data_IF_472649881086
#
_entry.id   IF_472649881086
#
_cell.length_a   1.000
_cell.length_b   1.000
_cell.length_c   1.000
_cell.angle_alpha   90.00
_cell.angle_beta   90.00
_cell.angle_gamma   90.00
#
_symmetry.space_group_name_H-M   'P 1'
#
loop_
_entity.id
_entity.type
_entity.pdbx_description
1 polymer ?
#
# COMPACT_ATOMS: atom_id res chain seq x y z
N UNK A 1 7.10 14.16 3.71
CA UNK A 1 8.42 13.64 2.79
C UNK A 1 9.74 13.80 4.00
N UNK A 2 9.74 15.21 4.43
CA UNK A 2 10.83 15.78 4.97
C UNK A 2 11.21 14.88 6.74
N UNK A 3 10.02 14.47 6.65
CA UNK A 3 9.95 14.12 8.23
C UNK A 3 9.36 12.62 8.27
N UNK A 4 9.76 12.02 6.96
CA UNK A 4 9.06 10.38 6.82
C UNK A 4 9.67 9.83 5.97
N UNK A 5 9.94 8.71 6.25
CA UNK A 5 10.99 7.17 5.54
C UNK A 5 10.36 6.68 4.77
N UNK A 6 8.78 6.68 4.60
CA UNK A 6 8.32 6.29 3.81
C UNK A 6 6.88 7.00 3.28
N UNK A 7 5.82 6.77 3.04
CA UNK A 7 4.85 7.81 2.40
C UNK A 7 3.70 7.26 1.50
N UNK A 8 2.65 6.13 1.89
CA UNK A 8 1.73 5.31 1.11
C UNK A 8 1.06 6.51 1.30
N UNK A 9 0.96 6.75 -0.34
CA UNK A 9 -0.64 7.42 -0.97
C UNK A 9 -1.69 6.78 -1.57
N UNK A 10 -3.09 7.15 -1.08
CA UNK A 10 -4.20 6.36 -1.93
C UNK A 10 -5.19 7.42 -2.18
N UNK A 11 -5.29 7.48 -3.81
CA UNK A 11 -6.30 8.12 -4.42
C UNK A 11 -7.44 8.01 -4.19
N UNK A 12 -8.27 8.69 -2.97
CA UNK A 12 -9.65 8.34 -3.21
C UNK A 12 -10.47 8.87 -4.52
N UNK A 13 -10.36 8.64 -5.47
CA UNK A 13 -10.79 9.39 -6.39
C UNK A 13 -10.99 8.35 -7.44
N UNK A 14 -10.17 7.29 -7.17
CA UNK A 14 -10.46 5.96 -8.07
C UNK A 14 -11.95 5.11 -7.34
N UNK A 15 -12.40 5.37 -5.97
CA UNK A 15 -13.62 5.30 -5.94
C UNK A 15 -14.77 5.24 -6.29
N UNK A 16 -14.66 6.58 -7.43
CA UNK A 16 -15.39 7.33 -8.13
C UNK A 16 -15.31 6.22 -9.34
N UNK A 17 -14.87 5.71 -9.93
CA UNK A 17 -14.28 4.33 -11.13
C UNK A 17 -14.77 2.97 -10.34
N UNK A 18 -14.91 2.65 -9.01
CA UNK A 18 -14.71 1.23 -9.08
C UNK A 18 -16.42 1.10 -8.43
N UNK A 19 -16.94 1.90 -7.19
CA UNK A 19 -18.13 2.24 -7.21
C UNK A 19 -19.02 3.40 -6.98
N UNK A 20 -19.39 3.76 -8.43
CA UNK A 20 -19.94 4.99 -8.30
C UNK A 20 -21.06 5.03 -7.93
N UNK A 21 -21.77 4.39 -7.41
CA UNK A 21 -23.29 4.21 -6.81
C UNK A 21 -23.65 3.54 -5.81
N UNK A 22 -22.69 3.59 -4.82
CA UNK A 22 -22.48 3.67 -3.76
C UNK A 22 -22.84 5.02 -2.48
N UNK A 23 -23.80 4.88 -1.75
CA UNK A 23 -23.45 6.27 -0.79
C UNK A 23 -22.20 6.44 -0.63
N UNK A 24 -22.09 7.59 0.09
CA UNK A 24 -20.47 8.20 0.46
C UNK A 24 -19.92 7.64 1.21
N UNK A 25 -20.27 7.57 2.60
CA UNK A 25 -20.11 6.39 3.97
C UNK A 25 -19.58 5.42 3.40
N UNK A 26 -20.60 4.44 2.24
CA UNK A 26 -19.90 2.98 2.16
C UNK A 26 -18.75 2.79 1.60
N UNK A 27 -18.96 4.05 0.39
CA UNK A 27 -17.30 4.15 -0.79
C UNK A 27 -16.45 4.09 0.20
N UNK A 28 -16.44 5.21 1.41
CA UNK A 28 -14.81 5.45 2.64
C UNK A 28 -15.02 4.37 3.05
N UNK A 29 -16.31 3.57 3.34
CA UNK A 29 -15.65 2.60 4.50
C UNK A 29 -14.97 1.55 4.00
N UNK A 30 -14.84 1.01 2.16
CA UNK A 30 -13.71 0.51 1.71
C UNK A 30 -12.54 0.85 1.49
N UNK A 31 -12.23 1.93 1.67
CA UNK A 31 -10.85 2.64 1.63
C UNK A 31 -10.19 2.20 3.02
N UNK A 32 -11.27 2.60 3.75
CA UNK A 32 -10.67 2.52 5.01
C UNK A 32 -10.22 0.84 5.53
N UNK A 33 -11.21 0.03 5.24
CA UNK A 33 -11.09 -1.40 5.16
C UNK A 33 -9.47 -1.89 4.36
N UNK A 34 -8.92 -1.16 3.06
CA UNK A 34 -8.11 -1.57 2.10
C UNK A 34 -6.85 -0.69 3.43
N UNK A 35 -6.84 0.15 3.86
CA UNK A 35 -5.73 0.98 4.82
C UNK A 35 -5.88 -0.03 6.38
N UNK A 36 -7.08 -0.41 6.71
CA UNK A 36 -6.90 -1.74 7.76
C UNK A 36 -6.36 -3.12 7.38
N UNK A 37 -6.36 -3.69 6.30
CA UNK A 37 -5.70 -4.71 5.61
C UNK A 37 -4.42 -4.04 5.45
N UNK A 38 -4.07 -3.24 5.08
CA UNK A 38 -2.65 -3.32 4.72
C UNK A 38 -1.59 -2.63 6.19
N UNK A 39 -2.44 -2.13 6.66
CA UNK A 39 -1.49 -2.47 8.72
C UNK A 39 -1.77 -3.53 8.99
N UNK A 40 -3.01 -4.05 8.75
CA UNK A 40 -2.59 -5.65 9.47
C UNK A 40 -1.81 -6.08 9.12
N UNK A 41 -1.62 -6.15 7.41
CA UNK A 41 -0.46 -6.91 7.21
C UNK A 41 0.91 -6.64 7.27
N UNK A 42 1.48 -5.61 7.74
CA UNK A 42 2.99 -5.04 8.10
C UNK A 42 2.50 -5.49 9.65
N UNK A 43 1.61 -5.47 10.32
CA UNK A 43 1.92 -5.67 12.07
C UNK A 43 2.04 -7.23 12.03
N UNK A 44 1.20 -7.79 11.13
CA UNK A 44 1.39 -9.75 11.26
C UNK A 44 2.25 -10.20 10.67
N UNK A 45 2.95 -9.73 9.55
CA UNK A 45 4.38 -10.35 8.96
C UNK A 45 5.51 -9.74 10.39
N UNK A 46 5.16 -8.88 10.88
CA UNK A 46 6.86 -8.76 12.00
C UNK A 46 6.27 -9.45 13.25
N UNK A 47 5.17 -9.03 13.56
CA UNK A 47 4.96 -9.91 15.02
C UNK A 47 4.60 -11.47 15.43
N UNK A 48 3.32 -12.24 13.98
CA UNK A 48 3.63 -13.29 13.92
C UNK A 48 4.29 -14.64 13.48
N UNK A 49 4.51 -15.52 13.87
CA UNK A 49 5.72 -17.13 13.39
C UNK A 49 5.03 -17.32 11.80
N UNK A 50 6.39 -17.43 11.78
CA UNK A 50 6.46 -17.56 9.81
C UNK A 50 7.40 -18.82 9.72
N UNK A 51 6.56 -19.50 8.68
CA UNK A 51 7.67 -20.54 7.80
C UNK A 51 9.11 -19.69 7.75
N UNK A 52 8.91 -18.96 7.00
CA UNK A 52 10.49 -17.61 6.79
C UNK A 52 9.92 -16.40 7.46
N UNK A 53 10.17 -16.40 8.52
CA UNK A 53 10.14 -14.97 9.26
C UNK A 53 10.94 -13.74 8.66
N UNK A 54 9.73 -12.61 8.69
CA UNK A 54 10.45 -11.24 8.56
C UNK A 54 10.53 -10.30 10.03
N UNK A 55 11.46 -9.41 10.12
CA UNK A 55 11.49 -9.12 11.38
C UNK A 55 11.71 -7.24 10.66
N UNK A 56 11.34 -7.09 12.04
CA UNK A 56 11.40 -5.00 11.32
C UNK A 56 12.43 -4.36 10.93
N UNK A 57 13.75 -4.97 11.04
CA UNK A 57 14.77 -4.62 10.78
C UNK A 57 15.13 -4.52 8.88
N UNK A 58 13.88 -5.91 8.70
CA UNK A 58 13.70 -6.29 7.05
C UNK A 58 12.91 -5.41 6.57
N UNK A 59 11.96 -5.15 7.30
CA UNK A 59 10.96 -3.56 6.62
C UNK A 59 11.57 -2.34 6.76
N UNK A 60 12.26 -1.99 7.39
CA UNK A 60 12.94 -0.95 7.77
C UNK A 60 14.31 -0.84 7.00
N UNK A 61 14.77 -2.07 6.65
CA UNK A 61 15.91 -1.82 5.11
C UNK A 61 15.09 -1.49 3.93
N UNK A 62 14.14 -2.24 3.14
CA UNK A 62 13.42 -1.73 2.47
C UNK A 62 12.53 -0.39 2.53
N UNK A 63 11.83 0.08 3.57
CA UNK A 63 11.49 1.34 3.60
C UNK A 63 12.52 2.40 3.56
N UNK A 64 13.38 1.96 4.10
CA UNK A 64 14.79 3.41 3.50
C UNK A 64 15.19 3.28 2.66
N UNK A 65 15.40 2.47 1.83
CA UNK A 65 15.90 2.34 0.18
C UNK A 65 15.37 3.63 -0.83
N UNK A 66 14.45 4.69 -0.06
CA UNK A 66 14.36 6.03 -0.78
C UNK A 66 13.40 5.78 -2.21
N UNK A 67 13.23 6.59 -2.36
CA UNK A 67 11.83 7.21 -3.87
C UNK A 67 10.69 6.80 -3.16
N UNK A 68 9.62 6.39 -4.37
CA UNK A 68 8.20 6.28 -3.89
C UNK A 68 8.20 4.84 -3.04
N UNK A 69 7.24 4.80 -2.87
CA UNK A 69 6.98 3.79 -1.64
C UNK A 69 5.64 2.64 -2.23
N UNK A 70 5.42 1.92 -2.52
CA UNK A 70 3.74 1.17 -2.87
C UNK A 70 3.63 0.02 -2.05
N UNK A 71 2.39 -0.30 -1.84
CA UNK A 71 1.61 -1.34 -1.24
C UNK A 71 1.01 -2.03 -1.90
N UNK A 72 1.29 -3.29 -2.25
CA UNK A 72 0.29 -4.35 -3.35
C UNK A 72 -0.09 -4.92 -1.91
N UNK A 73 -1.73 -5.42 -2.56
CA UNK A 73 -2.53 -6.50 -1.70
C UNK A 73 -3.48 -7.30 -2.87
N UNK A 74 -3.62 -8.67 -2.35
CA UNK A 74 -4.13 -9.34 -3.54
C UNK A 74 -4.46 -10.83 -2.36
N UNK A 75 -5.33 -11.41 -2.46
CA UNK A 75 -6.05 -12.23 -2.20
C UNK A 75 -6.68 -13.24 -2.84
N UNK A 76 -6.73 -15.01 -3.51
CA UNK A 76 -7.00 -15.46 -4.26
C UNK A 76 -7.07 -17.02 -4.03
N UNK A 77 -7.91 -18.01 -4.28
CA UNK A 77 -8.34 -18.99 -3.76
C UNK A 77 -7.94 -19.87 -5.35
N UNK A 78 -7.38 -19.07 -6.34
CA UNK A 78 -7.35 -19.55 -7.83
C UNK A 78 -6.03 -19.77 -8.28
N UNK A 79 -5.16 -19.70 -6.90
CA UNK A 79 -3.70 -19.96 -7.30
C UNK A 79 -2.59 -19.11 -7.43
N UNK A 80 -1.24 -18.58 -7.44
CA UNK A 80 -0.42 -18.04 -7.47
C UNK A 80 0.19 -16.74 -8.49
N UNK A 81 -0.37 -17.38 -9.37
CA UNK A 81 -0.43 -16.20 -10.47
C UNK A 81 -1.91 -15.46 -10.52
N UNK A 82 -3.24 -15.82 -10.38
CA UNK A 82 -4.12 -15.01 -10.14
C UNK A 82 -3.68 -13.86 -8.95
N UNK A 83 -3.46 -14.53 -7.61
CA UNK A 83 -3.16 -13.82 -6.28
C UNK A 83 -2.39 -12.26 -6.78
N UNK A 84 -0.91 -12.69 -7.63
CA UNK A 84 -0.22 -11.79 -8.34
C UNK A 84 -1.02 -10.29 -9.28
N UNK A 85 -1.64 -11.55 -10.29
CA UNK A 85 -2.63 -10.18 -10.90
C UNK A 85 -3.46 -9.42 -10.24
N UNK A 86 -4.23 -10.22 -9.11
CA UNK A 86 -5.30 -9.60 -8.24
C UNK A 86 -4.41 -8.21 -7.90
N UNK A 87 -3.37 -8.46 -6.88
CA UNK A 87 -2.78 -7.37 -6.44
C UNK A 87 -2.04 -6.50 -7.28
N UNK A 88 -1.36 -6.89 -8.50
CA UNK A 88 -1.04 -6.15 -9.61
C UNK A 88 -1.91 -5.16 -10.07
N UNK A 89 -3.19 -5.35 -10.54
CA UNK A 89 -4.07 -4.57 -10.84
C UNK A 89 -4.94 -4.40 -9.87
N UNK A 90 -4.97 -4.14 -8.58
CA UNK A 90 -5.75 -3.28 -7.35
C UNK A 90 -6.47 -2.24 -7.65
N UNK A 91 -8.02 -2.17 -8.19
CA UNK A 91 -8.94 -0.93 -8.48
C UNK A 91 -8.59 0.00 -7.80
N UNK A 92 -8.30 -0.28 -6.57
CA UNK A 92 -7.79 1.11 -5.73
C UNK A 92 -6.67 1.69 -4.97
N UNK A 93 -5.31 0.48 -5.63
CA UNK A 93 -4.09 1.18 -6.26
C UNK A 93 -3.49 1.61 -7.32
N UNK A 94 -2.98 2.72 -7.59
CA UNK A 94 -1.86 2.89 -8.39
C UNK A 94 -0.70 2.35 -8.87
N UNK A 95 -0.97 1.22 -9.16
CA UNK A 95 0.67 0.36 -9.45
C UNK A 95 1.35 0.48 -10.60
N UNK A 96 2.62 1.01 -9.93
CA UNK A 96 3.62 0.55 -11.20
C UNK A 96 5.16 0.06 -10.56
N UNK A 97 5.13 -1.50 -10.98
CA UNK A 97 6.35 -1.21 -9.80
C UNK A 97 7.64 -1.59 -11.00
N UNK A 98 7.30 -1.28 -12.17
CA UNK A 98 8.50 -1.48 -13.02
C UNK A 98 9.73 -0.80 -12.53
N UNK A 99 10.94 -1.80 -12.47
CA UNK A 99 12.31 -1.07 -12.27
C UNK A 99 12.55 -0.43 -10.89
N UNK A 100 11.42 -1.02 -9.89
CA UNK A 100 11.59 -0.67 -8.60
C UNK A 100 12.96 -1.61 -7.98
N UNK A 101 13.70 -0.99 -6.91
CA UNK A 101 14.27 -1.28 -6.29
C UNK A 101 14.36 -1.68 -5.38
N UNK A 102 13.48 -1.54 -4.14
CA UNK A 102 13.37 -2.98 -3.30
C UNK A 102 12.14 -3.20 -3.21
N UNK A 103 11.84 -4.59 -2.54
CA UNK A 103 10.45 -5.43 -2.19
C UNK A 103 10.90 -5.87 -1.34
N UNK A 104 10.09 -6.02 -0.29
CA UNK A 104 9.31 -7.31 0.48
C UNK A 104 7.97 -7.90 0.45
N UNK A 105 8.46 -9.04 0.78
CA UNK A 105 7.05 -9.48 -0.22
C UNK A 105 6.82 -10.93 1.04
N UNK A 106 5.30 -10.60 1.33
CA UNK A 106 5.24 -11.89 2.49
C UNK A 106 3.39 -12.32 1.81
N UNK A 107 3.78 -13.41 1.66
CA UNK A 107 2.72 -14.28 1.57
C UNK A 107 2.29 -15.42 2.54
N UNK A 108 0.74 -15.80 2.94
CA UNK A 108 0.31 -16.00 3.84
C UNK A 108 -0.66 -16.97 2.98
N UNK A 109 -0.91 -18.44 3.28
CA UNK A 109 -1.59 -18.99 2.46
C UNK A 109 -2.39 -20.08 3.78
N UNK A 110 -3.61 -21.38 3.25
CA UNK A 110 -3.88 -22.03 4.40
C UNK A 110 -2.42 -22.92 4.95
N UNK A 111 -3.35 -24.09 5.59
CA UNK A 111 -2.14 -25.16 5.72
C UNK A 111 -1.74 -25.95 4.55
N UNK A 112 -2.62 -26.16 3.56
CA UNK A 112 -2.17 -26.34 2.45
C UNK A 112 -1.02 -26.27 1.20
N UNK A 113 -0.78 -24.67 1.63
CA UNK A 113 -0.25 -23.98 1.07
C UNK A 113 1.58 -24.53 0.82
N UNK A 114 2.26 -24.68 -0.39
CA UNK A 114 3.53 -25.25 -0.22
C UNK A 114 4.74 -24.35 -0.43
N UNK A 115 5.75 -24.54 -0.23
CA UNK A 115 6.81 -23.63 -0.46
C UNK A 115 6.88 -23.03 -2.15
N UNK A 116 6.67 -24.45 -2.74
CA UNK A 116 6.61 -24.02 -4.70
C UNK A 116 5.93 -23.04 -4.45
N UNK A 117 4.33 -22.88 -4.31
CA UNK A 117 3.57 -21.95 -4.39
C UNK A 117 3.69 -20.63 -3.66
N UNK A 118 4.27 -20.30 -2.63
CA UNK A 118 4.82 -19.71 -2.40
C UNK A 118 5.89 -18.76 -3.25
N UNK A 119 7.16 -19.50 -3.01
CA UNK A 119 8.28 -19.00 -4.44
C UNK A 119 8.00 -19.08 -5.65
N UNK A 120 6.50 -19.23 -6.35
CA UNK A 120 6.19 -18.80 -7.78
C UNK A 120 5.33 -17.20 -7.61
N UNK A 121 4.99 -17.11 -6.12
CA UNK A 121 3.97 -15.51 -6.06
C UNK A 121 5.62 -14.70 -6.37
N UNK A 122 6.74 -15.28 -5.19
CA UNK A 122 8.04 -13.80 -5.55
C UNK A 122 8.47 -13.89 -6.73
N UNK A 123 8.26 -15.00 -7.25
CA UNK A 123 9.30 -14.57 -8.85
C UNK A 123 8.24 -14.28 -9.83
N UNK A 124 7.48 -14.39 -9.74
CA UNK A 124 6.00 -13.44 -10.82
C UNK A 124 6.02 -12.11 -10.11
N UNK A 125 6.35 -11.86 -8.64
CA UNK A 125 6.73 -10.29 -8.56
C UNK A 125 7.63 -9.68 -9.13
N UNK A 126 8.62 -10.78 -8.68
CA UNK A 126 10.38 -10.28 -9.15
C UNK A 126 10.64 -9.86 -10.16
N UNK A 127 9.81 -10.71 -11.11
CA UNK A 127 10.68 -10.38 -12.65
C UNK A 127 10.18 -9.11 -13.13
N UNK A 128 9.13 -7.93 -12.37
CA UNK A 128 9.26 -6.77 -12.63
C UNK A 128 10.10 -5.77 -12.44
N UNK A 129 10.66 -6.15 -11.67
CA UNK A 129 11.36 -5.36 -10.64
C UNK A 129 13.02 -5.06 -11.33
N UNK A 130 13.83 -4.39 -10.74
CA UNK A 130 15.21 -4.01 -11.18
C UNK A 130 15.86 -5.33 -11.27
N UNK A 131 16.71 -5.71 -11.98
CA UNK A 131 17.45 -7.14 -11.72
C UNK A 131 18.62 -6.54 -10.30
N UNK A 132 18.94 -6.01 -10.05
CA UNK A 132 19.41 -5.44 -8.80
C UNK A 132 18.42 -5.30 -7.28
N UNK A 133 17.38 -5.27 -7.60
CA UNK A 133 16.56 -4.89 -6.57
C UNK A 133 17.27 -6.13 -5.52
N UNK A 134 16.75 -5.36 -4.20
CA UNK A 134 16.79 -5.62 -2.44
C UNK A 134 15.21 -6.34 -2.55
N UNK A 135 15.43 -7.85 -2.45
CA UNK A 135 14.60 -8.84 -2.30
C UNK A 135 14.30 -9.31 -1.04
N UNK A 136 13.31 -9.13 -0.14
CA UNK A 136 13.34 -10.33 1.39
C UNK A 136 11.96 -10.59 1.16
N UNK A 137 12.10 -11.88 1.63
CA UNK A 137 10.60 -12.63 1.23
C UNK A 137 10.59 -13.36 2.47
N UNK A 138 9.09 -12.98 2.83
CA UNK A 138 8.48 -13.99 3.95
C UNK A 138 7.20 -15.10 3.42
N UNK A 139 7.39 -16.19 4.37
CA UNK A 139 6.12 -17.07 4.47
C UNK A 139 5.31 -17.53 5.52
N UNK A 140 3.89 -17.39 5.51
CA UNK A 140 3.31 -17.74 6.73
C UNK A 140 1.82 -18.79 6.37
N UNK A 141 1.90 -19.69 6.76
CA UNK A 141 0.43 -20.53 6.61
C UNK A 141 -0.32 -20.63 8.21
N UNK A 142 -1.50 -20.05 7.80
CA UNK A 142 -2.30 -19.79 9.04
C UNK A 142 -4.06 -20.38 8.42
N UNK A 143 -4.33 -21.54 9.41
CA UNK A 143 -5.51 -22.40 9.00
C UNK A 143 -6.87 -21.75 8.25
N UNK A 144 -6.90 -20.66 8.82
CA UNK A 144 -7.99 -19.70 8.37
C UNK A 144 -8.17 -19.06 7.17
N UNK A 145 -7.28 -19.52 6.08
CA UNK A 145 -6.75 -19.13 4.87
C UNK A 145 -8.15 -20.04 3.99
N UNK A 146 -7.70 -21.74 4.44
CA UNK A 146 -8.31 -22.72 3.95
C UNK A 146 -7.44 -22.87 2.47
N UNK A 147 -8.08 -22.82 1.40
CA UNK A 147 -7.57 -22.79 -0.03
C UNK A 147 -6.80 -21.12 -0.28
N UNK A 148 -7.42 -20.65 0.10
CA UNK A 148 -6.98 -19.00 0.02
C UNK A 148 -5.41 -18.68 0.00
N UNK A 149 -4.79 -17.82 -0.81
CA UNK A 149 -3.14 -17.21 -0.99
C UNK A 149 -3.50 -15.80 -0.75
N UNK A 150 -2.84 -15.50 0.07
CA UNK A 150 -2.80 -13.61 0.02
C UNK A 150 -1.43 -13.25 0.24
N UNK A 151 -1.01 -11.75 -0.40
CA UNK A 151 0.04 -11.68 -0.85
C UNK A 151 -0.13 -9.93 -0.32
N UNK A 152 0.91 -9.68 0.13
CA UNK A 152 1.36 -8.25 0.96
C UNK A 152 2.88 -8.04 0.30
N UNK A 153 2.61 -7.07 -0.32
CA UNK A 153 4.32 -6.51 -0.81
C UNK A 153 4.19 -5.08 -0.36
N UNK A 154 6.03 -4.55 0.13
CA UNK A 154 5.70 -3.10 0.31
C UNK A 154 7.09 -3.18 -1.02
N UNK A 155 6.73 -2.44 -2.13
CA UNK A 155 8.08 -2.22 -2.75
C UNK A 155 8.32 -0.75 -2.95
N UNK A 156 9.44 -0.10 -2.87
CA UNK A 156 10.11 0.99 -3.10
C UNK A 156 11.26 1.10 -4.55
N UNK A 157 11.56 2.48 -4.08
CA UNK A 157 12.47 3.18 -5.37
C UNK A 157 11.45 2.73 -6.76
N UNK A 158 10.57 2.83 -6.80
CA UNK A 158 9.58 3.26 -8.02
C UNK A 158 9.67 4.69 -8.60
N UNK A 159 10.55 4.68 -9.70
CA UNK A 159 10.16 5.75 -10.70
C UNK A 159 8.87 6.47 -11.23
N UNK A 160 8.02 6.75 -10.42
CA UNK A 160 6.93 7.51 -10.63
C UNK A 160 6.80 8.55 -10.76
N UNK A 161 6.93 9.57 -11.93
CA UNK A 161 6.78 10.99 -11.90
C UNK A 161 5.88 11.52 -11.42
N UNK A 162 4.53 10.91 -11.86
CA UNK A 162 3.44 11.70 -11.12
C UNK A 162 3.05 11.54 -9.63
N UNK A 163 3.72 10.49 -8.74
CA UNK A 163 3.56 10.56 -7.36
C UNK A 163 4.81 11.50 -6.88
N UNK A 164 5.88 11.26 -7.65
CA UNK A 164 7.01 12.70 -7.04
C UNK A 164 6.47 13.93 -6.84
N UNK A 165 5.76 14.32 -8.13
CA UNK A 165 5.36 15.51 -8.37
C UNK A 165 4.34 15.68 -7.46
N UNK A 166 3.06 14.98 -7.13
CA UNK A 166 2.44 15.13 -6.01
C UNK A 166 2.69 15.42 -4.42
N UNK A 167 3.85 14.83 -4.23
CA UNK A 167 4.50 14.60 -3.35
C UNK A 167 5.50 15.96 -2.80
N UNK A 168 6.05 16.34 -4.12
CA UNK A 168 6.94 17.65 -3.91
C UNK A 168 6.83 18.78 -3.49
N UNK A 169 5.32 18.97 -4.11
CA UNK A 169 4.22 20.61 -4.42
C UNK A 169 3.63 20.83 -3.29
N UNK A 170 3.44 21.34 -1.80
CA UNK A 170 2.44 21.36 -1.50
C UNK A 170 0.90 21.83 -2.36
N UNK A 171 1.45 23.13 -3.23
CA UNK A 171 0.18 23.77 -3.80
C UNK A 171 -0.70 22.90 -5.12
N UNK A 172 0.40 22.15 -5.74
CA UNK A 172 -0.21 20.85 -6.54
C UNK A 172 -1.27 19.85 -5.24
N UNK A 173 -0.64 19.35 -4.57
CA UNK A 173 -1.84 18.29 -3.61
C UNK A 173 -3.18 19.45 -3.08
N UNK A 174 -2.84 20.49 -2.52
CA UNK A 174 -3.85 21.45 -2.56
C UNK A 174 -5.01 21.63 -3.98
N UNK A 175 -4.54 21.90 -5.08
CA UNK A 175 -5.06 21.79 -5.86
C UNK A 175 -6.07 20.49 -6.43
N UNK A 176 -5.33 19.15 -6.40
CA UNK A 176 -5.34 17.91 -6.49
C UNK A 176 -6.68 17.71 -5.85
N UNK A 177 -7.08 18.02 -4.54
CA UNK A 177 -8.03 17.67 -3.85
C UNK A 177 -8.71 18.75 -3.91
N UNK A 178 -9.02 20.21 -4.77
CA UNK A 178 -9.92 20.74 -4.70
C UNK A 178 -10.37 21.85 -3.83
N UNK A 179 -9.04 21.85 -2.93
CA UNK A 179 -9.25 23.02 -1.93
C UNK A 179 -8.70 24.24 -2.50
N UNK A 180 -9.53 25.00 -3.38
CA UNK A 180 -9.41 26.23 -4.08
C UNK A 180 -8.73 27.18 -2.72
N UNK A 181 -7.41 27.53 -2.65
CA UNK A 181 -7.10 28.87 -1.74
C UNK A 181 -7.77 30.35 -2.76
N UNK A 182 -8.44 30.87 -1.87
CA UNK A 182 -9.17 32.19 -1.98
C UNK A 182 -8.01 32.48 -1.80
N UNK A 183 -7.77 33.28 -3.14
CA UNK A 183 -6.24 34.22 -2.55
C UNK A 183 -6.98 35.99 -2.34
N UNK A 184 -6.48 36.01 -1.09
CA UNK A 184 -6.76 37.69 -0.53
C UNK A 184 -8.39 38.11 -0.54
N UNK A 185 -8.96 37.75 0.67
CA UNK A 185 -10.03 37.94 1.52
C UNK A 185 -9.53 37.69 2.62
N UNK A 186 -8.88 39.30 3.37
CA UNK A 186 -9.21 38.98 4.87
C UNK A 186 -9.84 38.75 5.61
N UNK A 187 -10.08 37.60 6.75
CA UNK A 187 -10.92 37.09 7.42
C UNK A 187 -11.64 37.70 8.17
N UNK A 188 -12.71 38.02 8.55
CA UNK A 188 -13.57 38.74 9.86
C UNK A 188 -12.78 38.29 10.68
N UNK A 189 -12.34 39.38 12.13
CA UNK A 189 -11.83 38.93 13.01
C UNK A 189 -12.66 37.97 13.55
N UNK A 190 -11.71 37.25 14.36
CA UNK A 190 -12.33 36.37 15.68
C UNK A 190 -12.61 37.06 16.86
N UNK A 191 -14.25 37.27 17.13
CA UNK A 191 -14.57 38.19 18.33
C UNK A 191 -14.10 37.47 19.43
N UNK A 192 -13.87 38.14 20.29
CA UNK A 192 -13.27 37.53 21.96
C UNK A 192 -14.07 36.73 22.12
N UNK A 193 -14.22 35.60 22.71
CA UNK A 193 -14.33 34.71 23.63
C UNK A 193 -15.04 35.04 24.91
N UNK A 194 -15.99 35.61 25.57
CA UNK A 194 -16.49 35.87 26.79
C UNK A 194 -16.35 34.41 27.42
N UNK A 195 -15.36 34.56 28.87
CA UNK A 195 -15.62 34.38 29.89
C UNK A 195 -16.81 34.19 30.72
N UNK A 196 -17.63 32.50 30.77
CA UNK A 196 -18.62 32.84 31.74
C UNK A 196 -17.83 32.34 33.02
N UNK A 197 -17.51 33.21 34.06
CA UNK A 197 -17.44 32.78 35.21
C UNK A 197 -18.71 31.72 36.01
#
# INVERSE_FOLDING_TARGET
RQEADAVLVLDNNRLLHYVPNLPLDEAFSIMDQLIAEIVKGIVETITLPSLINLDFADVRTIMKGGGVTMMLYGESDRGPEEVVHESLNHPLLDIDIEGATGALIHVTGGPYMTLEQASQVVDLMTGRLSPDANVIFGARQDPGFGDTIKVMAIITGVANERLTDAVMEPDKLAEAIGIARQSGARGPGFGSIQRFD
#
